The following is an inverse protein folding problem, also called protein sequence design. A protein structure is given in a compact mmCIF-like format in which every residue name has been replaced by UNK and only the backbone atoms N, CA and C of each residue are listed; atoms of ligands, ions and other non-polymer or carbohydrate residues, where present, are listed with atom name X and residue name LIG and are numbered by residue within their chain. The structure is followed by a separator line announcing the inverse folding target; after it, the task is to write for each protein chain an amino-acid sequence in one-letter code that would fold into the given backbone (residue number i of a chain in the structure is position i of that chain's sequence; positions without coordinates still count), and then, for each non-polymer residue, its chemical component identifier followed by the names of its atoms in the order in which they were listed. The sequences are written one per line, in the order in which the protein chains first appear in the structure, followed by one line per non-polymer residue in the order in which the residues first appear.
data_IF_686224451038
#
_entry.id   IF_686224451038
#
_cell.length_a   1.000
_cell.length_b   1.000
_cell.length_c   1.000
_cell.angle_alpha   90.00
_cell.angle_beta   90.00
_cell.angle_gamma   90.00
#
_symmetry.space_group_name_H-M   'P 1'
#
loop_
_entity.id
_entity.type
_entity.pdbx_description
1 polymer ?
#
# COMPACT_ATOMS: atom_id res chain seq x y z
N UNK A 1 -3.23 14.15 -4.43
CA UNK A 1 -3.43 13.28 -4.12
C UNK A 1 -2.29 12.80 -3.67
N UNK A 2 -2.12 12.13 -2.09
CA UNK A 2 -0.48 11.54 -1.70
C UNK A 2 -0.70 9.74 -1.77
N UNK A 3 0.57 9.33 -1.83
CA UNK A 3 0.40 7.83 -1.77
C UNK A 3 1.85 7.83 -0.83
N UNK A 4 1.00 7.29 0.17
CA UNK A 4 2.39 6.75 0.90
C UNK A 4 2.48 5.33 1.16
N UNK A 5 3.89 5.08 1.27
CA UNK A 5 4.46 3.71 2.03
C UNK A 5 4.32 3.11 3.46
N UNK A 6 4.29 2.29 3.84
CA UNK A 6 4.68 2.12 5.09
C UNK A 6 5.36 0.59 4.84
N UNK A 7 6.38 0.38 5.01
CA UNK A 7 7.14 -0.94 4.62
C UNK A 7 8.01 -0.43 3.39
N UNK A 8 8.87 -0.73 3.04
CA UNK A 8 9.89 -0.57 1.76
C UNK A 8 11.00 -1.78 1.39
N UNK A 9 10.87 -2.93 2.28
CA UNK A 9 10.75 -3.89 1.79
C UNK A 9 11.08 -4.88 0.03
N UNK A 10 11.49 -5.85 -0.18
CA UNK A 10 11.26 -5.94 -1.63
C UNK A 10 10.15 -5.95 -2.23
N UNK A 11 8.81 -6.35 -1.96
CA UNK A 11 7.74 -6.19 -2.45
C UNK A 11 6.93 -4.90 -2.75
N UNK A 12 7.35 -4.01 -1.46
CA UNK A 12 6.96 -2.98 -1.18
C UNK A 12 7.24 -1.90 -1.95
N UNK A 13 8.88 -1.95 -1.66
CA UNK A 13 9.95 -0.93 -3.02
C UNK A 13 9.35 -1.65 -4.48
N UNK A 14 9.37 -2.57 -4.67
CA UNK A 14 8.97 -2.94 -5.98
C UNK A 14 7.73 -2.13 -6.53
N UNK A 15 6.86 -1.85 -5.47
CA UNK A 15 5.29 -1.29 -5.56
C UNK A 15 5.72 0.41 -5.76
N UNK A 16 6.04 0.56 -4.88
CA UNK A 16 6.49 1.75 -4.56
C UNK A 16 7.10 2.77 -6.20
N UNK A 17 8.58 1.60 -6.85
CA UNK A 17 8.66 2.06 -8.15
C UNK A 17 7.89 1.98 -9.22
N UNK A 18 6.40 1.44 -9.18
CA UNK A 18 5.70 1.65 -10.19
C UNK A 18 4.92 2.44 -9.88
N UNK A 19 4.17 3.00 -8.39
CA UNK A 19 3.57 3.98 -8.42
C UNK A 19 4.03 5.54 -8.67
N UNK A 20 5.32 5.70 -7.80
CA UNK A 20 6.33 6.87 -8.90
C UNK A 20 5.95 7.13 -10.54
N UNK A 21 5.97 6.21 -11.08
CA UNK A 21 6.16 5.78 -12.33
C UNK A 21 4.67 6.60 -12.82
N UNK A 22 3.61 6.17 -12.17
CA UNK A 22 2.58 6.22 -12.26
C UNK A 22 1.04 7.76 -11.91
N UNK A 23 2.22 7.84 -11.02
CA UNK A 23 1.87 9.45 -10.23
C UNK A 23 2.74 10.53 -9.80
N UNK A 24 4.00 10.49 -10.06
CA UNK A 24 4.82 10.96 -9.92
C UNK A 24 5.58 11.26 -8.89
N UNK A 25 7.06 10.91 -8.66
CA UNK A 25 7.66 10.87 -7.61
C UNK A 25 7.31 11.87 -6.66
N UNK A 26 7.01 12.87 -6.41
CA UNK A 26 6.20 14.26 -6.18
C UNK A 26 5.25 14.02 -5.07
N UNK A 27 4.64 13.44 -5.38
CA UNK A 27 3.07 12.73 -4.67
C UNK A 27 3.34 11.23 -3.80
N UNK A 28 4.57 11.33 -4.00
CA UNK A 28 5.15 9.56 -3.05
C UNK A 28 5.94 9.42 -1.81
N UNK A 29 5.58 9.30 -0.80
CA UNK A 29 6.42 9.14 0.45
C UNK A 29 6.64 7.85 0.75
N UNK A 30 7.58 7.60 1.34
CA UNK A 30 8.05 6.06 1.94
C UNK A 30 8.37 6.23 3.12
N UNK A 31 7.94 5.60 3.89
CA UNK A 31 8.23 5.23 5.60
C UNK A 31 8.58 3.54 5.42
N UNK A 32 9.65 3.53 6.39
CA UNK A 32 10.11 2.01 6.92
C UNK A 32 11.06 1.84 8.30
N UNK A 33 10.23 1.14 9.00
CA UNK A 33 11.05 0.77 10.13
C UNK A 33 12.88 1.26 10.40
N UNK A 34 13.69 0.41 9.79
CA UNK A 34 14.70 1.49 9.04
C UNK A 34 14.90 2.18 8.03
N UNK A 35 15.15 3.72 8.60
CA UNK A 35 14.76 4.99 8.21
C UNK A 35 15.61 4.89 6.85
N UNK A 36 17.17 4.65 6.75
CA UNK A 36 17.54 4.60 5.81
C UNK A 36 17.54 3.72 5.02
N UNK A 37 16.96 2.84 5.05
CA UNK A 37 16.47 1.89 3.82
C UNK A 37 14.91 2.68 3.20
N UNK A 38 14.28 3.55 3.39
CA UNK A 38 13.02 4.67 3.09
C UNK A 38 13.98 5.53 2.60
N UNK A 39 15.08 6.18 2.91
CA UNK A 39 16.22 7.15 2.34
C UNK A 39 16.80 7.14 1.45
N UNK A 40 17.19 5.82 0.54
CA UNK A 40 17.99 5.34 -0.16
C UNK A 40 16.73 4.98 -1.18
N UNK A 41 15.87 4.52 -0.89
CA UNK A 41 14.94 4.29 -1.99
C UNK A 41 14.38 5.31 -2.29
N UNK A 42 13.74 6.46 -1.60
CA UNK A 42 13.13 8.21 -2.11
C UNK A 42 14.32 8.63 -2.61
N UNK A 43 15.24 8.74 -2.32
CA UNK A 43 16.34 9.12 -3.41
C UNK A 43 16.86 8.54 -4.65
N UNK A 44 17.07 7.49 -4.61
CA UNK A 44 16.58 6.71 -6.15
C UNK A 44 15.66 6.73 -6.97
N UNK A 45 14.23 7.23 -6.10
CA UNK A 45 13.12 7.42 -6.70
C UNK A 45 13.03 8.91 -7.55
N UNK A 46 13.34 9.76 -6.44
CA UNK A 46 13.66 11.30 -6.73
C UNK A 46 12.22 11.43 -5.61
N UNK A 47 11.44 10.54 -4.47
CA UNK A 47 10.97 10.76 -3.92
C UNK A 47 10.76 11.42 -2.35
N UNK A 48 9.78 11.46 -1.78
CA UNK A 48 10.05 11.64 -0.11
C UNK A 48 10.64 10.23 0.95
N UNK A 49 10.79 10.57 1.69
CA UNK A 49 11.49 9.86 2.77
C UNK A 49 10.57 10.44 3.94
N UNK A 50 9.73 9.66 4.53
CA UNK A 50 9.00 10.19 6.35
C UNK A 50 9.25 9.44 7.30
N UNK A 51 8.62 9.46 8.18
CA UNK A 51 8.09 8.55 8.94
C UNK A 51 6.73 8.06 8.88
N UNK A 52 6.29 6.22 9.73
CA UNK A 52 5.03 6.23 9.65
C UNK A 52 3.79 6.83 9.70
N UNK A 53 3.98 7.47 10.96
CA UNK A 53 3.01 8.82 11.44
C UNK A 53 3.10 10.12 10.22
N UNK A 54 3.52 10.74 9.35
CA UNK A 54 3.64 11.50 8.60
C UNK A 54 2.79 10.95 7.45
N UNK A 55 3.43 9.37 7.19
CA UNK A 55 2.11 8.77 6.54
C UNK A 55 0.90 8.92 6.29
N UNK A 56 0.79 8.25 7.48
CA UNK A 56 -0.87 7.81 8.22
C UNK A 56 -1.78 9.17 8.00
N UNK A 57 -1.08 10.65 8.80
CA UNK A 57 -1.53 11.54 8.58
C UNK A 57 -1.71 12.48 7.06
N UNK A 58 -1.22 12.28 6.41
CA UNK A 58 -1.01 13.11 5.25
C UNK A 58 -1.55 12.49 3.79
N UNK A 59 -0.94 11.35 4.03
CA UNK A 59 -1.66 10.25 2.39
C UNK A 59 -2.78 9.65 2.41
N UNK A 60 -3.55 9.99 1.15
CA UNK A 60 -4.87 9.59 1.01
C UNK A 60 -5.05 8.15 0.23
N UNK A 61 -3.84 7.39 -0.04
CA UNK A 61 -3.48 6.14 -0.35
C UNK A 61 -2.64 5.67 0.11
N UNK A 62 -2.38 4.18 1.12
CA UNK A 62 -1.76 4.32 2.47
C UNK A 62 -1.50 2.42 2.40
N UNK A 63 0.02 2.57 0.95
CA UNK A 63 0.23 0.91 1.31
C UNK A 63 0.78 0.33 1.92
N UNK A 64 0.46 -0.54 2.41
CA UNK A 64 1.06 -1.76 3.97
C UNK A 64 1.93 -2.64 3.57
N UNK A 65 2.93 -2.50 3.32
CA UNK A 65 4.18 -2.86 2.52
C UNK A 65 4.83 -4.00 3.46
N UNK A 66 4.69 -3.90 5.17
CA UNK A 66 5.42 -4.49 6.40
C UNK A 66 5.10 -6.44 6.05
N UNK A 67 5.55 -7.21 6.48
CA UNK A 67 5.62 -8.35 6.84
C UNK A 67 4.05 -9.03 7.53
N UNK A 68 3.85 -9.88 7.46
CA UNK A 68 2.27 -10.20 8.16
C UNK A 68 2.22 -10.06 9.42
N UNK A 69 3.64 -10.88 10.12
CA UNK A 69 3.74 -10.92 11.74
C UNK A 69 3.92 -9.65 12.05
N UNK A 70 4.28 -8.39 11.04
CA UNK A 70 4.55 -6.93 11.73
C UNK A 70 3.36 -6.34 12.22
N UNK A 71 2.23 -6.86 11.69
CA UNK A 71 1.38 -5.79 10.88
C UNK A 71 0.58 -5.34 12.17
N UNK A 72 0.33 -6.01 13.20
CA UNK A 72 -0.23 -6.05 13.88
C UNK A 72 0.32 -4.59 14.86
N UNK A 73 1.39 -5.00 15.46
CA UNK A 73 2.35 -3.81 16.00
C UNK A 73 2.43 -2.61 15.25
N UNK A 74 2.76 -2.49 14.13
CA UNK A 74 2.59 -1.42 13.01
C UNK A 74 1.09 -0.65 13.04
N UNK A 75 -0.09 -0.89 12.94
CA UNK A 75 -0.96 -0.77 12.62
C UNK A 75 -1.42 0.04 13.76
N UNK A 76 -1.01 -0.69 15.14
CA UNK A 76 -1.39 -0.40 16.54
C UNK A 76 -0.91 1.40 16.80
N UNK A 77 0.11 1.79 16.14
CA UNK A 77 1.27 2.86 16.18
C UNK A 77 0.84 4.15 15.14
N UNK A 78 0.18 3.82 14.49
CA UNK A 78 -0.74 4.77 13.88
C UNK A 78 -2.36 4.62 13.83
N UNK A 79 -2.81 3.74 14.56
CA UNK A 79 -4.64 3.88 14.57
C UNK A 79 -4.91 4.91 15.09
N UNK A 80 -4.37 5.62 15.82
CA UNK A 80 -4.57 6.98 16.72
C UNK A 80 -4.44 8.02 15.96
N UNK A 81 -3.70 8.03 14.98
CA UNK A 81 -3.95 8.94 13.54
C UNK A 81 -4.77 8.65 12.73
N UNK A 82 -4.91 7.44 12.60
CA UNK A 82 -6.05 7.27 11.57
C UNK A 82 -7.62 7.59 11.99
N UNK A 83 -7.60 7.34 13.12
CA UNK A 83 -8.92 7.82 14.04
C UNK A 83 -9.27 9.09 13.95
N UNK A 84 -7.98 10.37 14.08
CA UNK A 84 -8.19 11.62 13.96
C UNK A 84 -8.54 12.34 12.61
N UNK A 85 -8.18 11.42 11.50
CA UNK A 85 -8.59 11.92 10.25
C UNK A 85 -9.87 12.25 9.69
N UNK A 86 -10.24 13.15 9.12
CA UNK A 86 -11.43 13.75 8.90
C UNK A 86 -11.53 13.49 7.41
N UNK A 87 -10.52 13.36 6.77
CA UNK A 87 -10.36 13.50 5.38
C UNK A 87 -10.30 11.79 5.01
N UNK A 88 -10.83 11.23 3.65
CA UNK A 88 -10.75 10.33 2.82
C UNK A 88 -9.36 9.43 3.33
N UNK A 89 -9.67 8.41 3.20
CA UNK A 89 -8.29 7.06 2.87
C UNK A 89 -8.46 6.23 2.50
N UNK A 90 -7.67 4.96 2.03
CA UNK A 90 -7.63 4.07 1.54
C UNK A 90 -6.38 2.76 1.92
N UNK A 91 -6.82 1.79 2.62
CA UNK A 91 -5.74 1.26 3.11
C UNK A 91 -5.28 0.11 1.89
N UNK A 92 -4.22 0.11 1.44
CA UNK A 92 -3.65 -1.22 0.30
C UNK A 92 -2.78 -1.89 1.06
N UNK A 93 -3.15 -2.91 1.52
CA UNK A 93 -2.69 -4.16 2.31
C UNK A 93 -1.95 -5.14 0.92
N UNK A 94 -0.65 -5.75 1.37
CA UNK A 94 -0.13 -6.78 0.49
C UNK A 94 0.50 -7.89 1.78
N UNK A 95 -0.13 -8.17 2.48
CA UNK A 95 0.09 -9.09 3.13
C UNK A 95 -0.82 -10.38 2.62
N UNK A 96 -0.02 -11.62 2.56
CA UNK A 96 -0.25 -12.64 2.35
C UNK A 96 -1.10 -13.39 3.44
N UNK A 97 -1.98 -14.19 3.69
CA UNK A 97 -2.69 -14.53 4.60
C UNK A 97 -3.10 -13.89 5.39
N UNK A 98 -3.13 -12.17 5.58
CA UNK A 98 -4.42 -11.31 5.86
C UNK A 98 -5.89 -10.92 5.50
N UNK A 99 -6.78 -11.34 5.97
CA UNK A 99 -7.90 -10.95 5.33
C UNK A 99 -8.29 -9.18 5.23
N UNK A 100 -9.36 -9.11 4.78
CA UNK A 100 -9.10 -7.27 4.84
C UNK A 100 -9.88 -7.01 6.53
N UNK A 101 -10.64 -8.12 6.43
CA UNK A 101 -11.20 -8.09 8.17
C UNK A 101 -10.46 -7.89 9.29
N UNK A 102 -9.58 -8.58 8.91
CA UNK A 102 -8.36 -8.68 10.09
C UNK A 102 -7.21 -7.48 9.77
N UNK A 103 -6.86 -6.89 8.94
CA UNK A 103 -6.61 -5.80 8.95
C UNK A 103 -7.37 -4.71 9.43
N UNK A 104 -8.46 -4.13 9.52
CA UNK A 104 -9.52 -3.47 9.83
C UNK A 104 -9.43 -3.27 10.81
N UNK A 105 -9.76 -4.85 11.55
CA UNK A 105 -9.57 -5.24 13.48
C UNK A 105 -8.26 -3.97 13.38
N UNK A 106 -7.27 -4.50 13.20
CA UNK A 106 -5.84 -3.99 13.78
C UNK A 106 -5.57 -2.88 13.58
N UNK A 107 -6.29 -2.07 12.83
CA UNK A 107 -6.20 -0.55 12.18
C UNK A 107 -7.42 0.26 13.02
N UNK A 108 -8.41 -0.66 13.98
CA UNK A 108 -9.07 -0.21 14.90
C UNK A 108 -10.10 0.79 14.23
N UNK A 109 -10.72 0.61 12.88
CA UNK A 109 -11.32 1.08 12.31
C UNK A 109 -12.19 0.59 11.20
N UNK A 110 -13.21 0.82 10.67
CA UNK A 110 -14.06 0.40 9.18
C UNK A 110 -13.68 1.28 8.00
N UNK A 111 -11.93 1.18 7.84
CA UNK A 111 -11.56 2.12 6.90
C UNK A 111 -11.95 1.40 5.34
N UNK A 112 -11.86 2.46 4.53
CA UNK A 112 -11.72 1.71 2.92
C UNK A 112 -10.81 0.75 2.48
N UNK A 113 -10.63 -0.32 2.08
CA UNK A 113 -9.39 -1.39 2.67
C UNK A 113 -9.32 -2.30 0.76
N UNK A 114 -8.28 -2.18 -0.11
CA UNK A 114 -8.20 -3.09 -1.10
C UNK A 114 -6.74 -3.81 -0.58
N UNK A 115 -7.09 -5.25 -1.06
CA UNK A 115 -6.03 -6.37 -0.79
C UNK A 115 -5.47 -6.48 -2.03
N UNK A 116 -4.07 -6.37 -2.19
CA UNK A 116 -3.76 -6.48 -3.73
C UNK A 116 -2.36 -8.47 -2.90
N UNK A 117 -2.18 -8.74 -4.38
CA UNK A 117 -1.18 -9.71 -4.55
C UNK A 117 -0.24 -9.52 -5.85
N UNK A 118 0.58 -8.25 -5.59
CA UNK A 118 1.60 -8.42 -6.53
C UNK A 118 2.78 -9.49 -6.61
N UNK A 119 3.12 -9.96 -7.89
CA UNK A 119 4.28 -10.18 -8.44
C UNK A 119 5.72 -9.86 -8.24
N UNK A 120 6.97 -10.42 -8.29
CA UNK A 120 8.20 -9.50 -8.26
C UNK A 120 8.46 -8.81 -9.73
N UNK A 121 7.36 -8.69 -10.48
CA UNK A 121 7.92 -8.41 -11.81
C UNK A 121 7.26 -6.82 -12.04
N UNK A 122 6.20 -6.50 -11.26
CA UNK A 122 5.70 -5.16 -10.79
C UNK A 122 6.52 -4.13 -10.82
N UNK A 123 7.88 -4.30 -10.61
CA UNK A 123 9.07 -3.14 -10.59
C UNK A 123 9.59 -2.83 -11.94
N UNK A 124 9.41 -3.67 -12.48
CA UNK A 124 9.54 -3.81 -14.24
C UNK A 124 8.45 -3.16 -15.10
N UNK A 125 7.10 -3.18 -14.96
CA UNK A 125 6.31 -3.36 -15.53
C UNK A 125 5.49 -4.21 -15.74
N UNK A 126 6.06 -5.13 -15.92
CA UNK A 126 5.69 -6.54 -16.38
C UNK A 126 4.95 -7.39 -15.30
N UNK A 127 4.53 -6.97 -14.36
CA UNK A 127 3.68 -7.52 -13.21
C UNK A 127 2.36 -8.03 -13.49
N UNK A 128 1.91 -8.87 -12.64
CA UNK A 128 0.09 -9.63 -12.39
C UNK A 128 0.08 -9.13 -10.99
N UNK A 129 -1.18 -8.47 -10.70
CA UNK A 129 -1.41 -8.24 -9.25
C UNK A 129 -2.85 -7.86 -9.56
N UNK A 130 -3.19 -9.34 -8.73
CA UNK A 130 -4.93 -9.59 -8.36
C UNK A 130 -5.33 -8.58 -7.15
N UNK A 131 -6.27 -8.23 -7.31
CA UNK A 131 -6.60 -7.50 -6.23
C UNK A 131 -8.14 -7.79 -6.15
N UNK A 132 -8.99 -7.55 -4.28
CA UNK A 132 -10.18 -6.93 -3.96
C UNK A 132 -9.81 -6.12 -3.44
N UNK A 133 -11.27 -5.41 -3.15
CA UNK A 133 -12.11 -4.23 -2.12
C UNK A 133 -13.09 -4.25 -1.47
N UNK A 134 -13.16 -3.17 -0.85
CA UNK A 134 -14.47 -3.52 0.49
C UNK A 134 -14.45 -1.89 1.05
N UNK A 135 -15.63 -1.28 0.94
CA UNK A 135 -15.76 0.13 1.31
C UNK A 135 -15.00 0.98 0.66
N UNK A 136 -14.30 1.01 -0.40
CA UNK A 136 -13.61 1.89 -1.30
C UNK A 136 -15.05 2.92 -2.36
N UNK A 137 -14.69 3.86 -2.45
CA UNK A 137 -15.34 4.85 -3.51
C UNK A 137 -14.67 4.60 -5.23
N UNK A 138 -15.47 4.99 -5.44
CA UNK A 138 -15.04 4.69 -7.55
C UNK A 138 -13.79 6.02 -7.48
N UNK A 139 -13.59 7.20 -6.86
CA UNK A 139 -12.90 8.06 -6.55
C UNK A 139 -11.40 7.22 -6.28
N UNK A 140 -11.42 6.42 -5.21
CA UNK A 140 -10.25 5.90 -4.55
C UNK A 140 -9.65 5.02 -5.64
N UNK A 141 -10.75 3.61 -6.22
CA UNK A 141 -10.45 2.94 -7.23
C UNK A 141 -9.99 3.25 -8.20
N UNK A 142 -10.28 4.33 -8.92
CA UNK A 142 -10.06 5.45 -9.69
C UNK A 142 -8.02 5.55 -9.83
N UNK A 143 -8.17 6.37 -8.53
CA UNK A 143 -6.89 6.40 -7.88
C UNK A 143 -5.81 5.41 -8.01
N UNK A 144 -6.12 4.18 -7.29
CA UNK A 144 -5.51 3.19 -7.33
C UNK A 144 -5.23 2.75 -8.57
N UNK A 145 -6.35 1.99 -9.43
CA UNK A 145 -5.47 1.57 -10.38
C UNK A 145 -4.78 2.13 -11.50
N UNK A 146 -4.80 4.11 -11.21
CA UNK A 146 -3.90 4.95 -12.28
C UNK A 146 -2.56 4.42 -11.85
N UNK A 147 -2.42 4.53 -10.05
CA UNK A 147 -1.31 4.62 -9.79
C UNK A 147 -0.79 3.40 -9.69
N UNK A 148 -1.48 2.42 -10.11
CA UNK A 148 -0.81 0.87 -10.12
C UNK A 148 -0.68 0.45 -11.53
N UNK A 149 -1.26 1.49 -12.56
CA UNK A 149 -1.15 0.70 -13.93
C UNK A 149 0.18 0.64 -14.65
N UNK A 150 1.46 1.36 -13.83
CA UNK A 150 2.66 1.06 -15.05
C UNK A 150 3.46 -0.18 -14.13
N UNK A 151 2.54 -0.61 -12.65
CA UNK A 151 2.99 -2.39 -13.08
C UNK A 151 2.83 -3.32 -13.70
N UNK A 152 2.11 -3.45 -14.38
CA UNK A 152 1.60 -4.13 -15.48
C UNK A 152 0.08 -4.30 -15.69
N UNK A 153 -0.41 -6.00 -15.28
CA UNK A 153 -1.88 -6.08 -15.43
C UNK A 153 -1.98 -5.66 -14.43
N UNK A 154 -3.40 -5.79 -14.00
CA UNK A 154 -4.64 -5.90 -13.09
C UNK A 154 -5.75 -6.47 -12.96
N UNK A 155 -6.15 -7.27 -12.16
CA UNK A 155 -7.07 -8.41 -12.54
C UNK A 155 -7.74 -8.29 -10.93
N UNK A 156 -9.08 -8.48 -11.12
CA UNK A 156 -10.14 -8.09 -9.55
C UNK A 156 -10.55 -9.20 -9.53
N UNK A 157 -10.22 -10.25 -8.13
CA UNK A 157 -10.76 -11.12 -8.13
C UNK A 157 -11.46 -11.35 -6.56
N UNK A 158 -12.44 -12.19 -6.15
CA UNK A 158 -13.05 -12.77 -4.59
C UNK A 158 -12.03 -12.95 -3.81
N UNK A 159 -11.85 -12.40 -2.84
CA UNK A 159 -10.98 -12.29 -1.35
C UNK A 159 -10.53 -13.71 -0.79
N UNK A 160 -11.76 -14.44 -1.10
CA UNK A 160 -11.13 -15.92 -0.78
C UNK A 160 -10.44 -16.78 -1.85
N UNK A 161 -10.09 -16.30 -3.19
CA UNK A 161 -9.26 -16.73 -3.85
C UNK A 161 -7.89 -15.89 -3.95
N UNK A 162 -7.50 -14.84 -3.41
CA UNK A 162 -6.26 -14.04 -3.47
C UNK A 162 -5.27 -14.74 -3.07
N UNK A 163 -5.30 -15.38 -1.85
CA UNK A 163 -4.34 -15.90 -1.48
C UNK A 163 -3.84 -17.50 -1.87
N UNK A 164 -4.67 -17.78 -2.95
CA UNK A 164 -4.36 -18.77 -4.27
C UNK A 164 -3.68 -18.48 -5.15
N UNK A 165 -3.54 -17.20 -5.42
CA UNK A 165 -2.89 -16.37 -6.30
C UNK A 165 -1.48 -16.11 -6.29
N UNK A 166 -1.19 -16.45 -5.36
CA UNK A 166 0.63 -16.67 -4.69
C UNK A 166 1.12 -17.50 -5.33
N UNK A 167 0.60 -18.74 -5.90
CA UNK A 167 1.08 -19.69 -6.31
C UNK A 167 1.01 -20.24 -7.11
N UNK A 168 0.92 -19.21 -8.40
CA UNK A 168 0.92 -18.84 -9.68
C UNK A 168 1.91 -18.05 -10.62
#
# INVERSE_FOLDING_TARGET
MRYGFIGCGNMGGAVARAVCRGVGPENVVLANRTPAKAEALAEALGCRAATNDVVAQDCDVIFLGVKPQMMADMLAGIAPLLAKRSGRFVLVTMAAGLSMARVREMAGGAYPIIRIMPNTPVSLGAGMTQYCADGVSDDQMFAFLGAMAPAGRLDAIPENLIDAACCV
#
